data_IF_607533024426
#
_entry.id   IF_607533024426
#
_cell.length_a   1.000
_cell.length_b   1.000
_cell.length_c   1.000
_cell.angle_alpha   90.00
_cell.angle_beta   90.00
_cell.angle_gamma   90.00
#
_symmetry.space_group_name_H-M   'P 1'
#
loop_
_entity.id
_entity.type
_entity.pdbx_description
1 polymer ?
#
# COMPACT_ATOMS: atom_id res chain seq x y z
N UNK A 1 2.47 7.01 6.70
CA UNK A 1 2.84 5.56 5.81
C UNK A 1 3.20 5.66 3.97
N UNK A 2 1.72 5.76 3.38
CA UNK A 2 1.50 5.84 2.07
C UNK A 2 2.49 6.56 1.40
N UNK A 3 2.29 7.67 1.84
CA UNK A 3 3.31 8.99 0.82
C UNK A 3 4.58 8.66 1.01
N UNK A 4 5.29 8.08 2.25
CA UNK A 4 6.40 7.65 2.34
C UNK A 4 7.00 6.40 0.78
N UNK A 5 6.04 5.54 0.55
CA UNK A 5 6.53 4.60 -0.09
C UNK A 5 6.16 5.10 -1.26
N UNK A 6 4.98 5.48 -1.68
CA UNK A 6 4.84 6.46 -3.08
C UNK A 6 5.79 7.28 -3.54
N UNK A 7 6.60 7.73 -2.67
CA UNK A 7 7.62 8.79 -2.59
C UNK A 7 9.06 8.02 -3.69
N UNK A 8 9.16 6.29 -2.66
CA UNK A 8 10.22 5.52 -2.59
C UNK A 8 10.23 4.58 -3.90
N UNK A 9 9.04 4.52 -4.32
CA UNK A 9 8.69 3.29 -5.19
C UNK A 9 8.36 4.16 -6.51
N UNK A 10 7.61 5.59 -6.81
CA UNK A 10 7.23 6.44 -8.11
C UNK A 10 5.68 5.58 -7.92
N UNK A 11 4.95 5.31 -7.14
CA UNK A 11 3.65 5.37 -6.86
C UNK A 11 2.51 6.52 -6.84
N UNK A 12 1.32 6.21 -7.06
CA UNK A 12 0.17 6.70 -6.27
C UNK A 12 0.17 6.83 -4.72
N UNK A 13 0.66 7.28 -4.17
CA UNK A 13 -0.02 7.14 -2.38
C UNK A 13 -1.89 7.10 -1.92
N UNK A 14 -2.76 7.92 -2.71
CA UNK A 14 -4.12 7.48 -3.22
C UNK A 14 -4.38 6.00 -3.78
N UNK A 15 -3.51 5.55 -4.56
CA UNK A 15 -3.74 4.13 -5.27
C UNK A 15 -3.21 2.74 -4.01
N UNK A 16 -2.10 3.37 -3.26
CA UNK A 16 -1.81 2.51 -2.46
C UNK A 16 -3.00 2.27 -0.88
N UNK A 17 -3.44 3.40 -0.98
CA UNK A 17 -4.24 3.64 0.28
C UNK A 17 -5.86 2.60 -0.02
N UNK A 18 -6.23 2.99 -1.54
CA UNK A 18 -7.47 2.04 -2.12
C UNK A 18 -7.11 0.85 -1.83
N UNK A 19 -6.30 0.24 -2.39
CA UNK A 19 -5.86 -1.19 -2.86
C UNK A 19 -5.67 -1.78 -1.15
N UNK A 20 -4.29 -1.05 -0.32
CA UNK A 20 -4.68 -1.39 1.27
C UNK A 20 -6.31 -1.63 1.55
N UNK A 21 -6.77 -0.45 1.39
CA UNK A 21 -8.57 -0.35 2.17
C UNK A 21 -9.53 -2.14 1.32
N UNK A 22 -9.15 -1.97 0.37
CA UNK A 22 -9.86 -2.84 -0.48
C UNK A 22 -9.70 -4.12 -0.45
N UNK A 23 -8.19 -4.78 -0.14
CA UNK A 23 -7.73 -5.89 0.06
C UNK A 23 -7.48 -6.42 1.66
N UNK A 24 -7.72 -5.54 2.81
CA UNK A 24 -7.43 -5.72 4.32
C UNK A 24 -8.90 -6.02 4.36
N UNK A 25 -9.81 -5.35 3.52
CA UNK A 25 -11.36 -5.05 4.50
C UNK A 25 -11.28 -3.91 5.55
N UNK A 26 -10.45 -2.88 5.03
CA UNK A 26 -10.05 -1.64 5.84
C UNK A 26 -9.73 -1.52 7.19
N UNK A 27 -8.33 -2.90 7.03
CA UNK A 27 -7.71 -3.26 8.06
C UNK A 27 -8.25 -4.55 8.89
N UNK A 28 -9.81 -4.81 8.49
CA UNK A 28 -10.31 -5.78 9.84
C UNK A 28 -10.37 -7.00 9.08
N UNK A 29 -9.82 -7.50 8.16
CA UNK A 29 -9.06 -8.72 7.62
C UNK A 29 -8.35 -9.51 9.15
N UNK A 30 -8.61 -10.64 9.55
CA UNK A 30 -7.61 -11.55 10.55
C UNK A 30 -6.39 -11.05 9.79
N UNK A 31 -5.72 -11.77 8.71
CA UNK A 31 -4.90 -11.76 7.94
C UNK A 31 -3.90 -10.15 8.07
N UNK A 32 -4.90 -8.73 7.76
CA UNK A 32 -3.93 -7.54 8.02
C UNK A 32 -3.94 -7.20 9.55
N UNK A 33 -4.59 -7.98 10.58
CA UNK A 33 -4.20 -7.41 11.61
C UNK A 33 -2.74 -7.98 12.41
N UNK A 34 -2.45 -7.64 13.34
CA UNK A 34 -1.49 -8.53 14.01
C UNK A 34 -1.89 -9.79 14.39
N UNK A 35 -1.17 -10.95 14.77
CA UNK A 35 0.13 -10.71 14.49
C UNK A 35 0.65 -11.34 12.84
N UNK A 36 -0.13 -11.11 12.24
CA UNK A 36 0.03 -11.36 10.23
C UNK A 36 0.57 -9.99 9.55
N UNK A 37 -0.20 -9.21 9.85
CA UNK A 37 0.09 -8.02 9.37
C UNK A 37 0.43 -7.79 7.41
N UNK A 38 -0.53 -8.68 6.98
CA UNK A 38 -0.62 -8.41 5.61
C UNK A 38 -1.62 -8.01 4.57
N UNK A 39 -1.63 -6.75 4.50
CA UNK A 39 -2.49 -5.59 4.26
C UNK A 39 -3.56 -6.24 2.82
N UNK A 40 -2.54 -6.52 1.74
CA UNK A 40 -2.25 -7.06 0.44
C UNK A 40 -3.00 -8.55 -0.06
N UNK A 41 -3.22 -9.11 1.02
CA UNK A 41 -3.48 -10.48 0.71
C UNK A 41 -2.45 -11.39 0.02
N UNK A 42 -0.98 -10.95 0.28
CA UNK A 42 0.18 -11.62 -0.51
C UNK A 42 -0.01 -12.70 0.08
N UNK A 43 -0.11 -14.01 -0.78
CA UNK A 43 0.19 -15.41 -1.09
C UNK A 43 1.96 -15.67 -0.87
N UNK A 44 2.25 -16.42 -0.24
CA UNK A 44 3.51 -17.33 0.11
C UNK A 44 3.41 -18.59 -1.14
N UNK A 45 4.58 -18.65 -1.87
CA UNK A 45 5.15 -19.58 -2.80
C UNK A 45 6.71 -20.44 -2.74
N UNK A 46 6.47 -20.58 -1.33
CA UNK A 46 7.34 -21.12 -0.92
C UNK A 46 8.66 -20.47 0.49
N UNK A 47 8.79 -19.41 0.72
CA UNK A 47 9.51 -18.70 1.61
C UNK A 47 8.85 -17.74 2.27
N UNK A 48 9.01 -17.68 3.64
CA UNK A 48 9.11 -17.03 4.88
C UNK A 48 8.13 -17.73 6.13
N UNK A 49 7.77 -17.07 6.75
CA UNK A 49 6.93 -17.29 7.75
C UNK A 49 5.23 -16.75 7.45
N UNK A 50 4.70 -18.09 7.32
CA UNK A 50 2.85 -18.16 6.77
C UNK A 50 1.72 -18.32 7.80
N UNK A 51 1.01 -18.18 7.17
CA UNK A 51 -0.32 -18.88 7.98
C UNK A 51 -1.34 -19.27 7.19
N UNK A 52 -1.74 -20.34 7.23
CA UNK A 52 -3.34 -21.06 6.42
C UNK A 52 -4.30 -20.22 6.77
N UNK A 53 -4.81 -19.66 6.10
CA UNK A 53 -6.14 -18.95 5.88
C UNK A 53 -6.87 -18.99 4.58
N UNK A 54 -8.64 -19.36 5.09
CA UNK A 54 -9.51 -19.41 3.82
C UNK A 54 -9.13 -17.85 2.73
N UNK A 55 -9.52 -17.85 1.26
CA UNK A 55 -9.61 -16.92 0.52
C UNK A 55 -10.36 -17.24 -0.23
N UNK A 56 -10.78 -16.70 -1.04
CA UNK A 56 -12.14 -16.72 -2.37
C UNK A 56 -11.33 -16.37 -3.44
N UNK A 57 -11.28 -17.40 -4.51
CA UNK A 57 -10.78 -17.31 -5.83
C UNK A 57 -11.88 -17.79 -6.60
N UNK A 58 -11.81 -17.02 -7.76
CA UNK A 58 -12.31 -16.99 -8.85
C UNK A 58 -11.92 -17.84 -10.27
N UNK A 59 -12.50 -19.28 -10.59
CA UNK A 59 -12.29 -20.26 -11.37
C UNK A 59 -13.32 -20.22 -12.06
N UNK A 60 -13.37 -20.13 -13.72
CA UNK A 60 -14.61 -20.20 -14.55
C UNK A 60 -15.76 -19.09 -14.24
N UNK A 61 -15.35 -17.83 -14.00
CA UNK A 61 -16.26 -16.71 -13.34
C UNK A 61 -17.33 -17.09 -12.22
N UNK A 62 -16.66 -18.05 -11.27
CA UNK A 62 -17.53 -18.61 -9.95
C UNK A 62 -16.58 -18.48 -8.88
N UNK A 63 -17.17 -17.28 -7.95
CA UNK A 63 -16.54 -17.65 -6.79
C UNK A 63 -15.62 -19.11 -5.77
N UNK A 64 -15.17 -19.07 -5.76
CA UNK A 64 -14.81 -20.76 -4.92
C UNK A 64 -14.13 -19.94 -3.72
N UNK A 65 -14.14 -20.95 -2.40
CA UNK A 65 -13.60 -20.64 -0.90
C UNK A 65 -12.59 -21.70 -0.84
N UNK A 66 -10.85 -21.46 -0.84
CA UNK A 66 -10.57 -22.40 -0.64
C UNK A 66 -9.18 -21.85 0.63
N UNK A 67 -8.42 -22.83 0.85
CA UNK A 67 -7.26 -22.56 1.72
C UNK A 67 -6.46 -22.10 1.00
N UNK A 68 -5.16 -21.13 1.71
CA UNK A 68 -4.21 -21.23 0.90
C UNK A 68 -3.15 -20.31 2.22
N UNK A 69 -1.95 -20.35 1.30
CA UNK A 69 -0.61 -20.15 2.36
C UNK A 69 -0.33 -18.65 2.31
N UNK A 70 -0.21 -17.65 3.51
CA UNK A 70 -0.06 -16.24 3.42
C UNK A 70 0.85 -15.96 3.90
N UNK A 71 1.54 -15.18 3.33
CA UNK A 71 2.62 -14.18 4.14
C UNK A 71 2.56 -13.76 5.48
N UNK A 72 3.41 -13.55 6.31
CA UNK A 72 3.05 -12.77 7.52
C UNK A 72 4.18 -12.00 7.60
N UNK A 73 4.22 -11.14 7.98
CA UNK A 73 4.92 -9.71 8.23
C UNK A 73 5.10 -8.82 9.81
N UNK A 74 6.00 -8.77 10.13
CA UNK A 74 6.64 -8.07 11.78
C UNK A 74 6.00 -6.92 11.77
N UNK A 75 5.31 -5.84 10.97
CA UNK A 75 4.72 -4.93 10.75
C UNK A 75 3.86 -4.21 8.96
N UNK A 76 3.15 -3.34 9.53
CA UNK A 76 2.56 -2.86 8.55
C UNK A 76 3.62 -2.58 7.45
N UNK A 77 4.80 -1.77 7.80
CA UNK A 77 5.59 -0.66 7.06
C UNK A 77 6.10 -2.22 6.38
N UNK A 78 6.82 -3.19 6.43
CA UNK A 78 7.25 -4.58 5.91
C UNK A 78 6.22 -5.12 5.24
N UNK A 79 4.96 -5.13 4.93
CA UNK A 79 4.06 -5.31 3.96
C UNK A 79 3.60 -4.91 3.17
N UNK A 80 3.65 -2.96 3.52
CA UNK A 80 4.39 -2.04 2.41
C UNK A 80 4.88 -2.35 1.47
N UNK A 81 6.32 -2.37 2.32
CA UNK A 81 7.50 -2.60 1.13
C UNK A 81 7.55 -3.37 0.30
N UNK A 82 7.02 -4.62 1.01
CA UNK A 82 7.25 -6.33 -0.12
C UNK A 82 5.96 -5.66 -1.42
N UNK A 83 4.97 -4.85 -0.95
CA UNK A 83 3.99 -4.50 -1.82
C UNK A 83 4.45 -3.39 -2.68
N UNK A 84 5.46 -2.26 -2.42
CA UNK A 84 6.16 -1.64 -3.05
C UNK A 84 7.04 -2.27 -4.04
N UNK A 85 7.58 -2.98 -3.75
CA UNK A 85 8.99 -4.15 -4.54
C UNK A 85 8.18 -4.87 -5.42
N UNK A 86 7.03 -5.36 -5.14
CA UNK A 86 6.35 -6.28 -6.38
C UNK A 86 6.01 -5.30 -7.59
N UNK A 87 5.17 -3.96 -7.41
CA UNK A 87 4.69 -3.22 -7.94
C UNK A 87 6.13 -2.70 -8.79
N UNK A 88 7.53 -3.00 -8.53
CA UNK A 88 8.70 -2.58 -9.64
C UNK A 88 8.80 -3.73 -10.85
N UNK A 89 7.71 -4.58 -10.56
CA UNK A 89 7.97 -5.36 -11.91
C UNK A 89 7.50 -4.90 -13.45
N UNK A 90 8.16 -5.33 -14.45
CA UNK A 90 7.64 -4.79 -15.46
C UNK A 90 6.15 -4.95 -15.96
N UNK A 91 5.86 -6.01 -15.19
CA UNK A 91 4.18 -6.15 -15.50
C UNK A 91 3.33 -5.14 -15.02
N UNK A 92 3.83 -4.14 -14.03
CA UNK A 92 3.23 -3.48 -13.20
C UNK A 92 4.09 -1.93 -14.02
N UNK A 93 5.03 -2.08 -14.97
CA UNK A 93 5.10 -0.38 -15.34
C UNK A 93 4.41 0.66 -15.77
N UNK A 94 2.65 0.59 -16.17
CA UNK A 94 2.16 1.64 -16.39
C UNK A 94 1.42 2.18 -14.96
N UNK A 95 1.56 1.29 -13.74
CA UNK A 95 0.93 1.91 -12.59
C UNK A 95 1.75 3.42 -11.89
N UNK A 96 3.20 3.38 -12.45
CA UNK A 96 4.17 4.18 -11.87
C UNK A 96 3.80 5.86 -12.38
N UNK A 97 3.77 6.95 -11.39
CA UNK A 97 3.31 8.29 -11.58
C UNK A 97 4.54 8.82 -13.02
N UNK A 98 5.74 8.71 -12.99
CA UNK A 98 6.61 8.68 -14.32
C UNK A 98 5.71 8.25 -15.61
N UNK A 99 4.69 7.66 -15.34
CA UNK A 99 4.47 6.73 -16.81
C UNK A 99 3.21 7.17 -16.70
N UNK A 100 2.46 7.59 -16.04
CA UNK A 100 1.05 7.70 -16.24
C UNK A 100 0.62 9.07 -15.35
N UNK A 101 0.02 10.14 -15.94
CA UNK A 101 -0.61 11.31 -15.09
C UNK A 101 -1.38 11.21 -14.07
N UNK A 102 -2.17 10.07 -14.16
CA UNK A 102 -3.54 9.86 -13.16
C UNK A 102 -3.87 8.58 -12.50
N UNK A 103 -4.23 8.72 -11.35
CA UNK A 103 -4.26 7.33 -10.45
C UNK A 103 -5.55 6.80 -11.28
N UNK A 104 -6.18 7.47 -12.10
CA UNK A 104 -7.28 6.31 -13.29
C UNK A 104 -6.57 5.43 -14.53
N UNK A 105 -5.63 6.06 -14.32
CA UNK A 105 -4.32 5.24 -15.48
C UNK A 105 -3.79 4.35 -15.04
N UNK A 106 -3.02 4.81 -13.32
CA UNK A 106 -2.54 3.50 -12.76
C UNK A 106 -3.59 2.92 -12.39
N UNK A 107 -5.12 2.80 -11.72
CA UNK A 107 -6.18 2.03 -11.27
C UNK A 107 -6.22 0.94 -12.84
N UNK A 108 -6.42 1.20 -14.20
CA UNK A 108 -6.86 1.13 -14.97
C UNK A 108 -5.60 -0.11 -15.64
N UNK A 109 -4.25 0.23 -14.83
CA UNK A 109 -3.14 -0.52 -15.50
C UNK A 109 -3.04 -1.71 -14.62
N UNK A 110 -3.57 -1.34 -13.62
CA UNK A 110 -3.79 -2.94 -12.76
C UNK A 110 -4.54 -4.08 -12.89
N UNK A 111 -5.48 -3.82 -13.82
CA UNK A 111 -6.94 -4.29 -13.91
C UNK A 111 -6.21 -5.54 -14.92
N UNK A 112 -6.59 -7.02 -14.88
CA UNK A 112 -6.52 -7.85 -14.82
C UNK A 112 -4.73 -9.04 -15.27
N UNK A 113 -4.31 -8.09 -13.74
CA UNK A 113 -2.49 -8.27 -13.88
C UNK A 113 -2.74 -8.28 -12.46
N UNK A 114 -2.99 -7.42 -11.82
CA UNK A 114 -3.14 -7.58 -9.98
C UNK A 114 -4.23 -8.06 -9.40
N UNK A 115 -5.46 -8.03 -9.94
CA UNK A 115 -6.78 -8.87 -9.63
C UNK A 115 -6.86 -9.45 -10.97
N UNK A 116 -7.90 -10.50 -10.60
CA UNK A 116 -9.06 -10.99 -11.87
C UNK A 116 -10.23 -10.74 -11.58
N UNK A 117 -10.50 -9.58 -10.89
CA UNK A 117 -12.14 -8.83 -10.92
C UNK A 117 -11.80 -8.02 -12.15
N UNK A 118 -13.13 -7.83 -13.28
CA UNK A 118 -13.26 -7.59 -14.13
C UNK A 118 -13.57 -5.67 -13.63
N UNK A 119 -13.80 -5.83 -12.38
CA UNK A 119 -14.21 -4.37 -11.86
C UNK A 119 -13.04 -4.06 -11.25
N UNK A 120 -12.14 -3.93 -10.70
CA UNK A 120 -10.79 -3.93 -9.74
C UNK A 120 -10.63 -2.51 -10.14
N UNK A 121 -10.69 -2.24 -11.17
CA UNK A 121 -10.19 -0.32 -11.86
C UNK A 121 -11.13 0.99 -10.66
N UNK A 122 -12.42 0.34 -11.54
CA UNK A 122 -13.39 1.06 -10.91
C UNK A 122 -13.93 1.26 -8.93
N UNK A 123 -13.37 -0.11 -8.98
CA UNK A 123 -13.79 -0.11 -7.17
C UNK A 123 -12.77 0.55 -6.70
N UNK A 124 -11.36 0.61 -7.16
CA UNK A 124 -10.23 1.52 -6.81
C UNK A 124 -10.55 3.18 -6.71
N UNK A 125 -11.40 3.43 -7.87
CA UNK A 125 -11.31 4.19 -8.42
C UNK A 125 -12.78 4.93 -7.45
N UNK A 126 -13.68 4.45 -6.91
CA UNK A 126 -14.74 4.72 -6.35
C UNK A 126 -14.48 5.29 -4.88
N UNK A 127 -13.66 4.24 -4.15
CA UNK A 127 -12.35 4.67 -2.85
C UNK A 127 -12.00 6.02 -2.93
N UNK A 128 -10.74 6.18 -4.01
CA UNK A 128 -9.86 7.35 -4.10
C UNK A 128 -10.76 8.11 -4.24
N UNK A 129 -12.33 8.48 -4.85
CA UNK A 129 -12.97 9.40 -5.09
C UNK A 129 -14.00 9.58 -3.88
N UNK A 130 -14.37 8.64 -3.57
CA UNK A 130 -15.18 9.01 -1.97
C UNK A 130 -14.72 9.43 -1.00
N UNK A 131 -13.32 9.08 -0.41
CA UNK A 131 -12.60 9.24 0.73
C UNK A 131 -11.50 10.32 0.33
N UNK A 132 -11.82 10.73 -1.07
CA UNK A 132 -11.02 12.32 -1.56
C UNK A 132 -8.96 11.71 -1.29
N UNK A 133 -9.09 10.49 -1.77
CA UNK A 133 -7.31 10.38 -1.48
C UNK A 133 -6.58 10.98 -2.15
N UNK A 134 -7.41 11.42 -3.41
CA UNK A 134 -5.77 12.49 -3.82
C UNK A 134 -5.13 13.55 -3.19
N UNK A 135 -5.63 14.06 -1.86
CA UNK A 135 -4.77 14.64 -1.13
C UNK A 135 -3.46 14.20 -0.46
N UNK A 136 -3.62 12.81 -0.75
CA UNK A 136 -2.34 12.16 -0.04
C UNK A 136 -1.12 12.21 -1.08
N UNK A 137 -1.60 12.30 -3.20
CA UNK A 137 -0.48 12.26 -3.72
C UNK A 137 0.62 13.34 -3.95
N UNK A 138 0.08 14.70 -3.47
CA UNK A 138 0.98 15.58 -2.96
C UNK A 138 1.87 15.37 -1.79
N UNK A 139 3.21 16.14 -2.11
CA UNK A 139 4.04 16.00 -1.35
C UNK A 139 3.68 16.20 0.12
N UNK A 140 4.39 15.36 1.41
CA UNK A 140 3.77 15.95 2.67
C UNK A 140 4.70 17.44 2.53
N UNK A 141 3.42 18.10 3.17
CA UNK A 141 4.25 19.82 3.13
C UNK A 141 4.64 19.36 4.36
N UNK A 142 5.92 19.99 4.18
CA UNK A 142 6.77 20.62 5.81
C UNK A 142 5.61 21.56 6.26
N UNK A 143 4.96 21.53 7.64
CA UNK A 143 4.20 22.44 7.93
C UNK A 143 4.94 23.75 8.00
N UNK A 144 4.58 24.76 7.51
CA UNK A 144 5.00 26.25 7.88
C UNK A 144 4.72 26.18 8.40
N UNK A 145 6.33 26.39 9.59
CA UNK A 145 6.09 27.11 11.01
C UNK A 145 5.63 28.53 10.77
N UNK A 146 4.58 28.87 10.87
CA UNK A 146 3.84 30.41 11.01
C UNK A 146 5.39 30.73 12.01
N UNK A 147 5.88 31.37 11.56
CA UNK A 147 6.65 32.91 12.39
C UNK A 147 6.00 33.84 12.84
N UNK A 148 5.60 34.04 13.91
CA UNK A 148 5.33 35.60 14.12
C UNK A 148 6.75 36.44 14.45
N UNK A 149 6.92 37.33 13.61
CA UNK A 149 7.91 38.74 13.52
C UNK A 149 8.30 38.94 15.29
N UNK A 150 9.69 39.32 14.89
CA UNK A 150 10.22 39.62 16.40
C UNK A 150 11.01 39.20 17.79
N UNK A 151 11.60 38.29 17.82
CA UNK A 151 12.72 38.96 18.90
C UNK A 151 14.14 38.02 18.55
N UNK A 152 15.41 38.84 18.33
CA UNK A 152 16.51 38.52 18.44
C UNK A 152 16.84 37.98 19.82
N UNK A 153 18.08 36.21 19.52
CA UNK A 153 18.85 35.97 20.30
C UNK A 153 19.99 35.27 19.80
N UNK A 154 21.04 34.90 20.93
CA UNK A 154 22.42 35.51 19.77
C UNK A 154 22.80 33.51 19.40
N UNK A 155 23.79 33.58 18.79
CA UNK A 155 24.48 32.42 18.14
C UNK A 155 25.19 31.70 18.92
N UNK A 156 25.18 30.16 18.94
CA UNK A 156 26.20 29.42 18.97
C UNK A 156 26.22 27.80 17.99
N UNK A 157 27.21 27.81 17.36
CA UNK A 157 27.63 26.61 16.52
C UNK A 157 27.67 25.35 17.17
N UNK A 158 27.30 23.79 16.11
CA UNK A 158 28.04 22.58 16.00
C UNK A 158 27.16 21.57 15.08
N UNK A 159 28.33 20.87 14.48
CA UNK A 159 28.30 20.19 13.22
C UNK A 159 27.29 18.74 14.10
N UNK A 160 26.82 18.22 13.30
CA UNK A 160 26.57 16.78 13.03
C UNK A 160 25.72 16.10 11.96
N UNK A 161 26.77 15.98 10.51
CA UNK A 161 25.56 14.58 9.40
C UNK A 161 25.60 13.21 9.95
N UNK A 162 24.54 12.54 10.40
CA UNK A 162 24.56 11.33 10.16
C UNK A 162 23.82 10.30 9.56
N UNK A 163 24.25 10.67 7.95
CA UNK A 163 23.78 9.91 6.88
C UNK A 163 23.74 8.34 7.04
N UNK A 164 22.50 7.66 7.84
CA UNK A 164 22.58 6.44 7.66
C UNK A 164 22.19 5.57 6.72
N UNK A 165 23.08 5.25 5.96
CA UNK A 165 23.04 4.40 4.31
C UNK A 165 22.33 2.99 4.74
N UNK A 166 20.84 2.78 4.85
CA UNK A 166 20.46 1.60 5.00
C UNK A 166 20.79 0.63 3.66
N UNK A 167 21.46 -0.81 3.88
CA UNK A 167 22.07 -1.39 2.50
C UNK A 167 20.87 -2.08 2.38
N UNK A 168 19.80 -1.87 1.49
CA UNK A 168 18.68 -3.07 1.67
C UNK A 168 19.47 -3.40 -0.16
N UNK A 169 19.09 -4.68 0.47
CA UNK A 169 19.38 -6.47 -0.58
C UNK A 169 18.23 -6.35 -1.46
N UNK A 170 18.44 -6.30 -2.42
CA UNK A 170 17.35 -6.24 -3.60
C UNK A 170 17.13 -7.91 -3.57
N UNK A 171 16.26 -8.00 -3.06
CA UNK A 171 15.69 -9.34 -3.63
C UNK A 171 14.37 -9.23 -4.46
N UNK A 172 14.89 -10.09 -5.91
CA UNK A 172 13.64 -10.05 -6.83
C UNK A 172 13.25 -11.55 -6.91
N UNK A 173 11.83 -11.05 -6.62
CA UNK A 173 10.72 -11.85 -5.95
C UNK A 173 10.07 -12.23 -6.83
N UNK A 174 9.48 -13.59 -7.37
CA UNK A 174 8.38 -13.01 -8.83
C UNK A 174 6.97 -12.34 -8.01
N UNK A 175 6.36 -12.44 -8.91
CA UNK A 175 4.92 -10.91 -8.68
C UNK A 175 3.85 -12.20 -7.61
N UNK A 176 3.79 -11.72 -6.43
CA UNK A 176 2.66 -12.65 -5.84
C UNK A 176 1.24 -12.41 -6.65
N UNK A 177 0.66 -13.81 -6.66
CA UNK A 177 -1.15 -13.24 -6.64
C UNK A 177 -1.64 -12.89 -6.19
N UNK A 178 -2.10 -11.82 -5.86
CA UNK A 178 -3.21 -11.34 -4.83
C UNK A 178 -4.49 -12.14 -5.26
N UNK A 179 -5.10 -12.82 -4.14
CA UNK A 179 -6.65 -12.66 -4.03
C UNK A 179 -7.21 -11.65 -3.90
N UNK A 180 -8.33 -11.17 -4.27
CA UNK A 180 -8.79 -10.17 -4.05
C UNK A 180 -10.31 -10.69 -2.69
N UNK A 181 -9.69 -10.28 -1.71
CA UNK A 181 -10.97 -10.64 -0.66
C UNK A 181 -11.90 -9.84 -1.26
N UNK A 182 -13.18 -10.35 -1.78
CA UNK A 182 -14.36 -9.76 -2.16
C UNK A 182 -15.37 -9.14 -0.51
N UNK A 183 -15.02 -7.58 -0.06
CA UNK A 183 -15.78 -6.62 0.75
C UNK A 183 -15.96 -5.84 0.84
N UNK A 184 -16.64 -5.20 0.67
CA UNK A 184 -16.96 -3.97 0.35
C UNK A 184 -17.82 -3.22 1.86
N UNK A 185 -16.95 -3.56 2.97
CA UNK A 185 -17.26 -3.45 4.13
C UNK A 185 -16.92 -1.89 4.77
N UNK A 186 -18.00 -1.17 4.88
CA UNK A 186 -17.48 0.10 5.62
C UNK A 186 -16.89 0.57 7.03
N UNK A 187 -16.85 -0.50 8.15
CA UNK A 187 -16.95 -0.83 9.21
C UNK A 187 -15.21 -0.74 9.98
N UNK A 188 -14.24 -0.47 9.03
CA UNK A 188 -13.00 -0.54 9.21
C UNK A 188 -12.30 0.78 8.82
N UNK A 189 -13.38 1.32 8.29
CA UNK A 189 -12.67 2.97 7.85
C UNK A 189 -11.78 3.67 8.61
N UNK A 190 -12.08 3.70 9.83
CA UNK A 190 -11.20 4.17 10.68
C UNK A 190 -10.08 3.66 11.25
N UNK A 191 -9.55 2.68 11.52
CA UNK A 191 -8.53 1.27 11.81
C UNK A 191 -7.72 1.97 10.48
N UNK A 192 -7.77 1.71 9.36
CA UNK A 192 -7.21 1.79 8.47
C UNK A 192 -6.32 3.46 8.36
N UNK A 193 -7.00 4.35 8.50
CA UNK A 193 -6.86 6.02 8.21
C UNK A 193 -5.94 5.93 9.71
N UNK A 194 -6.40 5.64 10.78
CA UNK A 194 -4.92 5.64 12.24
C UNK A 194 -3.84 5.11 11.77
N UNK A 195 -3.82 3.85 10.85
CA UNK A 195 -2.72 2.88 10.94
C UNK A 195 -1.77 3.57 9.86
N UNK A 196 -2.06 4.43 8.88
CA UNK A 196 -1.52 4.61 7.45
C UNK A 196 -1.25 6.51 7.91
N UNK A 197 -2.05 7.06 8.17
CA UNK A 197 -1.94 8.53 8.49
C UNK A 197 -1.30 8.93 10.08
N UNK A 198 -1.69 8.00 11.28
CA UNK A 198 -1.35 8.80 12.31
C UNK A 198 0.12 8.01 13.45
N UNK A 199 0.62 7.03 12.37
CA UNK A 199 2.10 6.84 13.03
C UNK A 199 3.35 7.20 12.29
#
# INVERSE_FOLDING_TARGET
MAQRLGKQYDLYPSVIIAQAALESNWGSSDLSRSPYHNLFGVKDNGRGDTIMAPTSEYFAGHQHQVKDRFRTYDSDWASLLDYGETLQNSLYHNVHRSVCSHYRQATYALLGKYATDPEYDRKLNRLIDQYQLTKYDQPLRKSAVHHPVHATYHDVTDSASNHHSSSHTSHHYPTPIVSVMGGAGTAGLFQLVRRFLFK
#
